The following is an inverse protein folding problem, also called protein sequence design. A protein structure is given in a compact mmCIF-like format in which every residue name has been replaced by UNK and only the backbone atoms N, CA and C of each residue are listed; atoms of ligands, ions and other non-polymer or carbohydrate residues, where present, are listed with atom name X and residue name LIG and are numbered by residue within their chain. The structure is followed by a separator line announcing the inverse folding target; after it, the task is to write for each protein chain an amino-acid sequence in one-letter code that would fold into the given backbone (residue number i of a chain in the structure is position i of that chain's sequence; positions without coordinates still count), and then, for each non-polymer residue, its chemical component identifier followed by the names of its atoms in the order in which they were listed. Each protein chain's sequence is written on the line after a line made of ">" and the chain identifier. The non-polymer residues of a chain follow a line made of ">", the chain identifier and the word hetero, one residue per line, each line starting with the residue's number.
data_IF_084615729183
#
_entry.id   IF_084615729183
#
_cell.length_a   1.000
_cell.length_b   1.000
_cell.length_c   1.000
_cell.angle_alpha   90.00
_cell.angle_beta   90.00
_cell.angle_gamma   90.00
#
_symmetry.space_group_name_H-M   'P 1'
#
loop_
_entity.id
_entity.type
_entity.pdbx_description
1 polymer ?
#
# COMPACT_ATOMS: atom_id res chain seq x y z
N UNK A 1 -42.11 30.96 44.78
CA UNK A 1 -42.72 30.75 43.63
C UNK A 1 -41.61 29.89 43.03
N UNK A 2 -41.33 29.02 42.67
CA UNK A 2 -41.59 28.78 41.90
C UNK A 2 -40.28 28.09 40.07
N UNK A 3 -39.47 27.24 40.32
CA UNK A 3 -38.10 27.45 38.42
C UNK A 3 -36.52 27.42 38.93
N UNK A 4 -36.56 26.07 38.94
CA UNK A 4 -36.38 24.78 37.56
C UNK A 4 -34.95 24.29 37.58
N UNK A 5 -35.20 23.04 38.54
CA UNK A 5 -33.88 22.03 37.87
C UNK A 5 -33.34 22.17 36.74
N UNK A 6 -32.05 22.74 36.30
CA UNK A 6 -31.64 21.84 35.07
C UNK A 6 -30.39 21.28 35.56
N UNK A 7 -29.92 19.93 36.07
CA UNK A 7 -28.95 19.40 35.66
C UNK A 7 -28.08 18.92 34.48
N UNK A 8 -27.43 19.58 34.24
CA UNK A 8 -26.38 19.20 32.67
C UNK A 8 -26.01 17.75 32.61
N UNK A 9 -26.88 17.02 31.78
CA UNK A 9 -26.39 15.90 31.38
C UNK A 9 -24.81 15.93 30.35
N UNK A 10 -23.57 15.66 31.12
CA UNK A 10 -22.80 14.87 30.19
C UNK A 10 -22.81 14.04 29.30
N UNK A 11 -23.67 13.80 28.43
CA UNK A 11 -23.61 13.12 27.55
C UNK A 11 -22.10 12.88 26.94
N UNK A 12 -21.63 11.34 27.24
CA UNK A 12 -20.40 11.15 26.82
C UNK A 12 -20.78 11.16 25.52
N UNK A 13 -20.13 11.42 24.77
CA UNK A 13 -19.80 11.45 23.34
C UNK A 13 -19.35 10.41 22.79
N UNK A 14 -20.11 9.00 23.16
CA UNK A 14 -19.27 7.83 22.32
C UNK A 14 -19.19 8.72 20.58
N UNK A 15 -17.90 8.81 20.02
CA UNK A 15 -17.59 9.07 18.98
C UNK A 15 -18.09 7.63 17.87
N UNK A 16 -18.81 7.35 17.09
CA UNK A 16 -18.71 6.17 16.08
C UNK A 16 -17.80 6.35 15.81
N UNK A 17 -16.78 4.79 16.08
CA UNK A 17 -15.50 4.54 14.98
C UNK A 17 -15.91 4.56 13.59
N UNK A 18 -15.80 5.39 12.82
CA UNK A 18 -16.35 5.42 11.88
C UNK A 18 -15.20 4.52 11.34
N UNK A 19 -15.37 2.99 10.42
CA UNK A 19 -14.41 2.63 9.63
C UNK A 19 -13.92 3.35 8.96
N UNK A 20 -12.23 3.24 9.48
CA UNK A 20 -11.52 4.23 8.23
C UNK A 20 -11.60 3.76 6.84
N UNK A 21 -11.95 4.20 5.86
CA UNK A 21 -11.68 3.86 4.57
C UNK A 21 -10.26 3.42 4.49
N UNK A 22 -9.80 2.64 3.84
CA UNK A 22 -8.27 2.32 3.28
C UNK A 22 -8.05 3.61 2.96
N UNK A 23 -6.81 4.29 3.56
CA UNK A 23 -6.28 5.68 2.64
C UNK A 23 -5.58 4.82 1.40
N UNK A 24 -6.42 5.59 0.20
CA UNK A 24 -5.91 5.46 -0.97
C UNK A 24 -4.36 6.59 -1.07
N UNK A 25 -2.67 5.86 -1.12
CA UNK A 25 -1.89 6.69 -1.32
C UNK A 25 -1.02 6.52 -2.30
N UNK A 26 -0.83 7.39 -3.52
CA UNK A 26 0.24 6.99 -4.81
C UNK A 26 1.38 7.88 -4.71
N UNK A 27 2.27 7.18 -4.67
CA UNK A 27 3.67 7.81 -4.73
C UNK A 27 4.81 6.82 -6.23
N UNK A 28 4.86 7.75 -6.89
CA UNK A 28 5.70 7.71 -7.48
C UNK A 28 7.31 7.48 -7.75
N UNK A 29 7.56 6.91 -7.26
CA UNK A 29 9.53 6.32 -7.47
C UNK A 29 10.48 6.52 -8.46
N UNK A 30 11.36 6.99 -8.48
CA UNK A 30 12.70 7.58 -9.14
C UNK A 30 13.64 6.47 -9.28
N UNK A 31 14.06 5.50 -10.40
CA UNK A 31 14.27 4.20 -10.45
C UNK A 31 15.67 4.07 -11.15
N UNK A 32 16.53 3.58 -11.15
CA UNK A 32 17.72 3.29 -12.01
C UNK A 32 17.14 3.62 -13.79
N UNK A 33 18.15 3.95 -14.75
CA UNK A 33 17.99 3.99 -16.04
C UNK A 33 17.03 5.51 -16.18
N UNK A 34 16.81 6.42 -15.04
CA UNK A 34 15.43 7.12 -15.78
C UNK A 34 14.50 6.91 -15.70
N UNK A 35 14.13 5.55 -15.59
CA UNK A 35 12.60 4.82 -15.17
C UNK A 35 12.22 5.46 -14.16
N UNK A 36 10.83 5.14 -13.90
CA UNK A 36 9.66 5.60 -12.98
C UNK A 36 8.80 3.95 -12.84
N UNK A 37 8.53 3.86 -11.43
CA UNK A 37 7.66 3.13 -11.12
C UNK A 37 6.68 3.44 -10.11
N UNK A 38 5.21 3.37 -10.59
CA UNK A 38 4.13 4.17 -9.92
C UNK A 38 3.38 3.00 -9.29
N UNK A 39 3.16 3.28 -8.28
CA UNK A 39 2.42 2.50 -7.34
C UNK A 39 1.55 3.07 -6.40
N UNK A 40 0.21 2.46 -6.51
CA UNK A 40 -1.05 2.69 -5.31
C UNK A 40 -1.74 1.68 -3.87
N UNK A 41 -0.92 2.55 -3.42
CA UNK A 41 -0.91 1.25 -1.62
C UNK A 41 -2.77 1.31 -1.32
N UNK A 42 -3.29 0.36 -1.08
CA UNK A 42 -4.73 0.57 -0.57
C UNK A 42 -4.53 -0.52 0.45
N UNK A 43 -4.50 -0.03 1.70
CA UNK A 43 -4.55 -0.85 2.83
C UNK A 43 -2.93 -1.95 2.58
N UNK A 44 -3.43 -3.70 2.46
CA UNK A 44 -2.61 -4.49 2.34
C UNK A 44 -2.03 -4.52 1.03
N UNK A 45 -2.86 -3.75 0.21
CA UNK A 45 -2.53 -3.81 -1.58
C UNK A 45 -1.84 -3.08 -2.04
N UNK A 46 -1.41 -2.94 -3.14
CA UNK A 46 -0.83 -2.14 -4.06
C UNK A 46 -0.96 -2.94 -5.43
N UNK A 47 -0.79 -1.49 -6.27
CA UNK A 47 -1.38 -2.06 -7.98
C UNK A 47 -0.38 -1.25 -8.26
N UNK A 48 0.52 -1.51 -9.32
CA UNK A 48 1.72 -0.79 -10.33
C UNK A 48 0.98 -1.06 -11.95
N UNK A 49 1.59 -0.46 -12.93
CA UNK A 49 1.54 -0.69 -14.27
C UNK A 49 2.98 -1.47 -14.48
N UNK A 50 2.83 -2.69 -15.39
CA UNK A 50 3.27 -2.62 -16.15
C UNK A 50 2.55 -2.97 -17.90
N UNK A 51 3.44 -2.89 -19.02
CA UNK A 51 3.02 -3.33 -20.35
C UNK A 51 1.66 -3.15 -20.26
N UNK A 52 1.07 -1.62 -20.26
CA UNK A 52 0.08 -1.15 -20.28
C UNK A 52 -1.03 -1.67 -19.49
N UNK A 53 -0.71 -2.55 -18.47
CA UNK A 53 -1.91 -3.10 -17.68
C UNK A 53 -1.76 -2.80 -16.13
N UNK A 54 -2.84 -2.67 -15.68
CA UNK A 54 -2.34 -2.64 -14.14
C UNK A 54 -2.84 -3.80 -12.81
N UNK A 55 -2.14 -4.02 -12.29
CA UNK A 55 -1.68 -5.38 -11.66
C UNK A 55 -1.72 -4.97 -10.35
N UNK A 56 -2.69 -5.83 -9.73
CA UNK A 56 -3.10 -5.66 -8.12
C UNK A 56 -2.18 -6.92 -7.61
N UNK A 57 -1.47 -6.21 -6.54
CA UNK A 57 -0.83 -7.21 -5.40
C UNK A 57 -0.87 -7.46 -4.31
N UNK A 58 -1.16 -8.02 -3.26
CA UNK A 58 -0.74 -8.10 -1.83
C UNK A 58 -0.05 -8.37 -1.22
N UNK A 59 0.72 -7.48 -0.31
CA UNK A 59 1.54 -7.62 0.54
C UNK A 59 1.87 -9.11 0.94
N UNK A 60 2.95 -9.98 1.00
CA UNK A 60 3.29 -10.61 1.43
C UNK A 60 4.16 -11.29 2.96
N UNK A 61 4.20 -12.11 3.16
CA UNK A 61 5.39 -12.21 4.41
C UNK A 61 6.32 -12.06 3.98
N UNK A 62 7.34 -11.71 4.96
CA UNK A 62 9.02 -11.10 4.52
C UNK A 62 9.40 -11.08 5.92
N UNK A 63 10.97 -11.55 5.61
CA UNK A 63 11.62 -11.17 6.72
C UNK A 63 12.46 -10.41 6.94
N UNK A 64 12.31 -9.08 6.06
CA UNK A 64 12.47 -7.60 5.96
C UNK A 64 12.13 -7.40 5.28
N UNK A 65 11.77 -5.93 5.41
CA UNK A 65 10.88 -4.91 4.73
C UNK A 65 9.59 -5.10 4.26
N UNK A 66 8.95 -4.42 2.95
CA UNK A 66 7.91 -4.92 2.62
C UNK A 66 8.19 -6.19 0.76
N UNK A 67 7.30 -6.40 0.50
CA UNK A 67 6.78 -7.53 -0.03
C UNK A 67 5.67 -7.52 -0.81
N UNK A 68 5.23 -7.65 -2.14
CA UNK A 68 3.82 -7.90 -2.64
C UNK A 68 4.33 -8.53 -3.58
N UNK A 69 3.50 -9.50 -3.87
CA UNK A 69 3.09 -10.90 -5.20
C UNK A 69 1.55 -10.32 -5.91
N UNK A 70 2.00 -10.41 -6.85
CA UNK A 70 0.24 -10.40 -7.94
C UNK A 70 -0.90 -10.83 -7.22
N UNK A 71 -2.11 -11.10 -7.40
CA UNK A 71 -2.97 -11.46 -7.08
C UNK A 71 -3.77 -12.66 -7.92
N UNK A 72 -3.16 -12.55 -9.39
CA UNK A 72 -2.94 -13.60 -10.35
C UNK A 72 -2.13 -14.19 -10.90
N UNK A 73 -1.79 -15.44 -10.55
CA UNK A 73 -0.60 -16.42 -10.24
C UNK A 73 -0.22 -16.18 -12.15
N UNK A 74 -0.72 -15.70 -12.60
CA UNK A 74 -0.15 -16.15 -14.00
C UNK A 74 0.94 -14.98 -14.56
N UNK A 75 1.15 -13.94 -13.34
CA UNK A 75 1.86 -12.39 -13.52
C UNK A 75 3.26 -13.26 -12.98
N UNK A 76 4.24 -13.33 -12.91
CA UNK A 76 5.73 -13.65 -11.88
C UNK A 76 6.38 -11.83 -11.46
N UNK A 77 5.32 -11.07 -11.61
CA UNK A 77 6.32 -9.39 -10.50
C UNK A 77 6.35 -9.95 -9.16
N UNK A 78 7.68 -9.29 -8.28
CA UNK A 78 7.57 -8.90 -6.79
C UNK A 78 7.64 -7.98 -7.09
N UNK A 79 7.19 -7.14 -6.52
CA UNK A 79 7.47 -5.67 -5.69
C UNK A 79 7.89 -5.53 -3.99
N UNK A 80 8.97 -5.05 -4.15
CA UNK A 80 9.80 -5.43 -3.05
C UNK A 80 10.80 -4.29 -2.04
N UNK A 81 11.14 -4.00 -1.39
CA UNK A 81 11.03 -2.70 -0.87
C UNK A 81 11.86 -2.72 0.62
N UNK A 82 12.73 -1.60 1.02
CA UNK A 82 13.18 -1.39 2.79
C UNK A 82 13.31 -0.06 3.19
N UNK A 83 12.46 0.26 3.98
CA UNK A 83 12.15 1.67 4.66
C UNK A 83 11.15 2.29 3.13
N UNK A 84 11.78 3.14 2.48
CA UNK A 84 11.39 4.56 1.53
C UNK A 84 11.26 3.66 0.38
N UNK A 85 12.46 3.00 0.35
CA UNK A 85 12.45 2.20 -0.96
C UNK A 85 12.22 1.49 -1.54
N UNK A 86 11.85 0.94 -2.76
CA UNK A 86 11.04 0.47 -3.64
C UNK A 86 12.34 -0.24 -4.89
N UNK A 87 11.62 -1.85 -5.30
CA UNK A 87 12.25 -2.12 -6.67
C UNK A 87 11.27 -3.43 -7.47
N UNK A 88 11.11 -2.95 -8.74
CA UNK A 88 10.65 -4.53 -9.08
C UNK A 88 11.00 -5.79 -9.25
N UNK A 89 11.36 -6.46 -9.96
CA UNK A 89 11.75 -7.60 -9.96
C UNK A 89 10.62 -8.46 -10.58
N UNK A 90 11.28 -9.61 -11.35
CA UNK A 90 10.57 -11.24 -11.74
C UNK A 90 10.58 -11.86 -10.39
N UNK A 91 9.96 -13.02 -10.11
CA UNK A 91 9.88 -13.90 -9.46
C UNK A 91 9.09 -15.28 -9.61
N UNK A 92 9.71 -16.04 -10.40
CA UNK A 92 8.92 -17.54 -11.31
C UNK A 92 9.68 -18.32 -9.78
N UNK A 93 9.79 -18.20 -8.55
CA UNK A 93 10.22 -19.00 -7.49
C UNK A 93 11.68 -19.72 -7.99
N UNK A 94 12.57 -19.28 -8.76
CA UNK A 94 13.35 -19.82 -9.01
C UNK A 94 14.64 -18.78 -9.12
N UNK A 95 14.33 -17.55 -9.57
CA UNK A 95 15.12 -16.51 -9.91
C UNK A 95 14.58 -15.61 -9.63
N UNK A 96 15.30 -13.98 -9.72
CA UNK A 96 14.66 -13.23 -9.39
C UNK A 96 15.90 -11.93 -10.48
N UNK A 97 14.87 -11.54 -12.05
CA UNK A 97 15.78 -10.54 -12.80
C UNK A 97 14.88 -9.48 -11.97
N UNK A 98 15.89 -8.19 -11.74
CA UNK A 98 15.40 -7.15 -11.34
C UNK A 98 14.73 -6.19 -13.11
N UNK A 99 13.88 -5.62 -12.59
CA UNK A 99 13.28 -4.91 -13.67
C UNK A 99 13.26 -3.30 -13.75
N UNK A 100 13.01 -2.74 -12.45
CA UNK A 100 13.18 -1.69 -11.93
C UNK A 100 14.06 -1.53 -10.58
N UNK A 101 15.27 -1.33 -10.22
CA UNK A 101 16.13 -1.30 -9.27
C UNK A 101 16.14 0.24 -8.92
N UNK A 102 16.79 0.49 -7.43
CA UNK A 102 17.12 1.70 -6.53
C UNK A 102 15.73 2.79 -6.65
N UNK A 103 14.76 2.16 -6.75
CA UNK A 103 13.59 3.17 -6.69
C UNK A 103 13.30 3.98 -5.48
N UNK A 104 13.48 5.44 -5.55
CA UNK A 104 12.95 6.71 -4.35
C UNK A 104 11.98 7.42 -4.66
N UNK A 105 11.16 7.39 -3.91
CA UNK A 105 9.86 8.64 -3.39
C UNK A 105 10.53 10.14 -4.02
#
# INVERSE_FOLDING_TARGET
>A
MKSLFFLYRSACFERPRGAMADEVTHTQYACDDSKTLDVVYIGDYAVIQQMDELIPMKRAVSGSGMRYVPLNKDYIYELWGKGSNMNLSTYDGKKNEDILSNCKP
#
